data_IF_005578266394
#
_entry.id   IF_005578266394
#
_cell.length_a   1.000
_cell.length_b   1.000
_cell.length_c   1.000
_cell.angle_alpha   90.00
_cell.angle_beta   90.00
_cell.angle_gamma   90.00
#
_symmetry.space_group_name_H-M   'P 1'
#
loop_
_entity.id
_entity.type
_entity.pdbx_description
1 polymer ?
#
# COMPACT_ATOMS: atom_id res chain seq x y z
N UNK A 1 -36.20 7.25 37.31
CA UNK A 1 -35.52 5.83 37.77
C UNK A 1 -35.07 5.33 36.26
N UNK A 2 -34.05 5.46 36.25
CA UNK A 2 -33.42 4.22 34.80
C UNK A 2 -33.67 2.81 35.45
N UNK A 3 -34.64 2.65 34.47
CA UNK A 3 -34.48 0.93 34.49
C UNK A 3 -33.68 0.42 33.70
N UNK A 4 -32.43 0.12 34.19
CA UNK A 4 -31.58 -0.53 33.45
C UNK A 4 -31.98 -2.41 33.76
N UNK A 5 -32.37 -3.07 32.58
CA UNK A 5 -32.75 -4.15 33.10
C UNK A 5 -31.58 -5.09 32.49
N UNK A 6 -31.23 -5.36 34.11
CA UNK A 6 -29.47 -6.58 33.31
C UNK A 6 -30.16 -7.81 32.40
N UNK A 7 -29.67 -8.40 31.46
CA UNK A 7 -30.02 -9.11 30.91
C UNK A 7 -30.02 -10.52 31.31
N UNK A 8 -30.80 -10.81 31.88
CA UNK A 8 -31.52 -12.24 32.30
C UNK A 8 -30.78 -13.68 32.01
N UNK A 9 -30.15 -13.37 30.77
CA UNK A 9 -29.01 -14.36 29.87
C UNK A 9 -28.13 -13.70 29.04
N UNK A 10 -27.30 -13.94 28.72
CA UNK A 10 -26.01 -13.44 27.77
C UNK A 10 -26.68 -14.00 26.57
N UNK A 11 -26.98 -13.43 25.41
CA UNK A 11 -27.95 -14.00 24.19
C UNK A 11 -26.52 -14.01 23.69
N UNK A 12 -25.89 -15.39 23.59
CA UNK A 12 -25.13 -15.95 22.18
C UNK A 12 -25.56 -15.37 21.27
N UNK A 13 -25.35 -14.72 20.62
CA UNK A 13 -24.95 -13.89 19.18
C UNK A 13 -23.56 -14.58 18.43
N UNK A 14 -24.70 -15.94 17.95
CA UNK A 14 -24.42 -16.98 17.04
C UNK A 14 -24.56 -15.53 15.73
N UNK A 15 -23.39 -15.17 15.34
CA UNK A 15 -23.57 -14.48 14.38
C UNK A 15 -24.02 -15.95 13.09
N UNK A 16 -24.96 -15.35 12.62
CA UNK A 16 -25.33 -16.35 11.44
C UNK A 16 -24.98 -17.28 10.56
N UNK A 17 -24.38 -18.13 10.28
CA UNK A 17 -23.47 -18.75 9.27
C UNK A 17 -24.50 -19.11 8.11
N UNK A 18 -25.53 -18.55 8.32
CA UNK A 18 -26.75 -18.94 7.09
C UNK A 18 -26.36 -17.46 6.16
N UNK A 19 -25.70 -16.43 6.71
CA UNK A 19 -25.51 -15.16 5.56
C UNK A 19 -23.68 -15.28 5.12
N UNK A 20 -22.87 -15.81 6.00
CA UNK A 20 -21.68 -15.49 6.24
C UNK A 20 -20.52 -16.98 6.19
N UNK A 21 -20.98 -17.81 5.85
CA UNK A 21 -20.69 -19.25 5.79
C UNK A 21 -19.39 -18.95 4.09
N UNK A 22 -18.14 -18.68 4.36
CA UNK A 22 -17.41 -18.89 3.37
C UNK A 22 -17.86 -20.34 2.25
N UNK A 23 -18.38 -20.43 1.38
CA UNK A 23 -18.91 -21.56 0.67
C UNK A 23 -17.90 -21.83 -0.59
N UNK A 24 -16.96 -20.84 -1.24
CA UNK A 24 -16.14 -21.08 -2.09
C UNK A 24 -14.59 -20.00 -1.97
N UNK A 25 -13.77 -20.47 -2.58
CA UNK A 25 -12.42 -19.54 -2.55
C UNK A 25 -12.21 -20.06 -4.17
N UNK A 26 -11.88 -19.14 -4.63
CA UNK A 26 -11.25 -19.21 -6.21
C UNK A 26 -9.71 -18.20 -5.88
N UNK A 27 -9.14 -18.76 -7.12
CA UNK A 27 -7.67 -17.87 -7.21
C UNK A 27 -7.53 -17.67 -9.01
N UNK A 28 -7.24 -16.71 -9.33
CA UNK A 28 -7.09 -16.16 -10.70
C UNK A 28 -5.67 -15.45 -10.74
N UNK A 29 -4.62 -15.93 -11.52
CA UNK A 29 -3.59 -15.56 -12.07
C UNK A 29 -4.18 -14.12 -13.31
N UNK A 30 -3.55 -13.38 -13.37
CA UNK A 30 -4.03 -12.34 -13.72
C UNK A 30 -2.37 -11.73 -14.63
N UNK A 31 -1.96 -11.47 -15.47
CA UNK A 31 -1.04 -10.41 -16.06
C UNK A 31 -1.60 -8.87 -16.51
N UNK A 32 -0.73 -7.93 -15.63
CA UNK A 32 -1.24 -6.80 -16.17
C UNK A 32 0.09 -5.75 -16.97
N UNK A 33 -0.32 -5.50 -17.82
CA UNK A 33 0.93 -4.97 -18.44
C UNK A 33 1.41 -3.67 -18.06
N UNK A 34 2.97 -2.77 -17.72
CA UNK A 34 3.26 -1.70 -17.38
C UNK A 34 2.61 -0.83 -18.46
N UNK A 35 2.68 0.38 -17.87
CA UNK A 35 2.86 1.23 -19.17
C UNK A 35 4.32 1.46 -19.79
N UNK A 36 4.27 1.88 -21.02
CA UNK A 36 5.75 1.97 -21.35
C UNK A 36 6.87 2.56 -21.02
N UNK A 37 6.80 3.75 -19.95
CA UNK A 37 7.67 4.24 -19.37
C UNK A 37 8.12 3.36 -17.88
N UNK A 38 7.25 2.53 -17.80
CA UNK A 38 7.38 1.93 -16.15
C UNK A 38 8.38 0.56 -16.83
N UNK A 39 7.50 0.05 -18.05
CA UNK A 39 7.86 -1.38 -18.38
C UNK A 39 9.38 -1.09 -18.79
N UNK A 40 9.91 0.20 -19.59
CA UNK A 40 11.05 -0.16 -20.07
C UNK A 40 12.15 0.33 -19.09
N UNK A 41 11.85 0.63 -17.91
CA UNK A 41 12.31 1.00 -16.81
C UNK A 41 12.33 -0.37 -15.40
N UNK A 42 11.17 -0.97 -15.36
CA UNK A 42 10.82 -1.68 -14.48
C UNK A 42 11.15 -2.98 -14.87
N UNK A 43 11.18 -3.10 -15.55
CA UNK A 43 11.10 -4.80 -16.81
C UNK A 43 12.08 -5.89 -16.15
N UNK A 44 13.03 -5.07 -15.99
CA UNK A 44 14.72 -5.77 -15.94
C UNK A 44 15.16 -5.80 -14.59
N UNK A 45 14.18 -5.07 -13.42
CA UNK A 45 14.39 -5.56 -11.98
C UNK A 45 13.02 -6.37 -11.56
N UNK A 46 12.13 -5.68 -11.74
CA UNK A 46 10.73 -6.29 -11.50
C UNK A 46 9.72 -7.05 -12.29
N UNK A 47 10.20 -7.85 -13.46
CA UNK A 47 9.16 -8.16 -14.23
C UNK A 47 7.90 -8.83 -13.83
N UNK A 48 8.59 -9.80 -12.75
CA UNK A 48 7.23 -10.27 -11.90
C UNK A 48 6.10 -9.53 -11.59
N UNK A 49 6.12 -8.30 -10.96
CA UNK A 49 4.87 -7.20 -10.56
C UNK A 49 4.12 -6.68 -11.45
N UNK A 50 4.08 -7.58 -12.81
CA UNK A 50 3.04 -7.83 -13.51
C UNK A 50 2.20 -8.68 -13.75
N UNK A 51 2.44 -9.63 -12.68
CA UNK A 51 1.18 -10.75 -11.82
C UNK A 51 0.92 -10.51 -10.77
N UNK A 52 -0.71 -10.70 -10.93
CA UNK A 52 -1.50 -10.49 -9.44
C UNK A 52 -2.22 -11.44 -9.21
N UNK A 53 -2.90 -12.14 -8.73
CA UNK A 53 -3.45 -13.09 -8.03
C UNK A 53 -4.88 -11.90 -7.51
N UNK A 54 -5.55 -12.53 -8.47
CA UNK A 54 -7.35 -12.33 -8.17
C UNK A 54 -8.08 -13.02 -6.80
N UNK A 55 -8.56 -13.02 -5.55
CA UNK A 55 -8.86 -13.88 -5.02
C UNK A 55 -10.79 -13.58 -4.90
N UNK A 56 -11.40 -14.52 -5.21
CA UNK A 56 -12.68 -14.51 -5.41
C UNK A 56 -13.41 -15.31 -3.91
N UNK A 57 -14.33 -14.78 -3.40
CA UNK A 57 -14.95 -15.37 -1.79
C UNK A 57 -15.80 -15.64 -2.02
N UNK A 58 -16.98 -16.36 -2.37
CA UNK A 58 -18.25 -16.54 -2.17
C UNK A 58 -18.61 -16.90 -0.80
N UNK A 59 -20.09 -16.01 -0.46
CA UNK A 59 -20.68 -16.46 1.05
C UNK A 59 -22.13 -17.16 0.74
N UNK A 60 -22.37 -17.10 1.47
CA UNK A 60 -23.72 -18.50 1.56
C UNK A 60 -24.49 -17.44 1.50
N UNK A 61 -24.60 -15.71 1.73
CA UNK A 61 -25.66 -14.98 0.85
C UNK A 61 -25.74 -14.49 -0.64
N UNK A 62 -25.12 -15.64 -1.31
CA UNK A 62 -24.49 -15.68 -2.67
C UNK A 62 -23.87 -14.63 -3.03
N UNK A 63 -23.46 -13.27 -2.14
CA UNK A 63 -22.20 -12.61 -2.41
C UNK A 63 -20.98 -12.91 -2.69
N UNK A 64 -20.23 -12.53 -4.04
CA UNK A 64 -18.99 -12.70 -4.34
C UNK A 64 -18.16 -11.25 -3.54
N UNK A 65 -17.14 -11.44 -2.26
CA UNK A 65 -16.27 -9.83 -2.35
C UNK A 65 -14.99 -10.50 -2.93
N UNK A 66 -13.61 -9.72 -3.00
CA UNK A 66 -13.20 -9.60 -4.15
C UNK A 66 -11.96 -8.91 -3.33
N UNK A 67 -10.68 -10.02 -3.75
CA UNK A 67 -9.10 -9.34 -3.53
C UNK A 67 -7.86 -9.46 -4.20
N UNK A 68 -7.11 -9.17 -3.84
CA UNK A 68 -5.22 -9.14 -5.05
C UNK A 68 -4.25 -9.28 -4.02
N UNK A 69 -3.47 -10.38 -4.49
CA UNK A 69 -2.35 -9.73 -4.14
C UNK A 69 -1.02 -9.95 -5.39
N UNK A 70 0.32 -9.47 -5.25
CA UNK A 70 1.22 -9.70 -6.13
C UNK A 70 1.87 -10.54 -5.75
N UNK A 71 1.92 -11.97 -7.09
CA UNK A 71 2.73 -12.82 -6.93
C UNK A 71 4.23 -12.33 -6.47
N UNK A 72 4.43 -12.86 -6.25
CA UNK A 72 6.46 -13.33 -5.50
C UNK A 72 6.75 -11.99 -5.03
N UNK A 73 5.53 -11.61 -4.47
CA UNK A 73 6.14 -10.37 -3.76
C UNK A 73 5.92 -10.80 -1.58
N UNK A 74 6.44 -9.61 -1.06
CA UNK A 74 6.67 -9.97 0.50
C UNK A 74 5.78 -11.24 1.22
N UNK A 75 4.50 -10.87 0.89
CA UNK A 75 3.50 -11.48 1.56
C UNK A 75 3.34 -13.10 0.55
N UNK A 76 3.64 -13.26 -0.27
CA UNK A 76 2.96 -14.16 -1.28
C UNK A 76 1.42 -14.28 -1.63
N UNK A 77 1.12 -15.26 -2.11
CA UNK A 77 -0.45 -15.47 -2.44
C UNK A 77 -0.73 -16.83 -1.24
N UNK A 78 -1.79 -16.69 -0.66
CA UNK A 78 -2.68 -17.93 -0.49
C UNK A 78 -2.21 -18.89 -0.83
N UNK A 79 -1.82 -20.20 0.08
CA UNK A 79 -1.93 -21.17 -0.31
C UNK A 79 -3.23 -22.05 0.32
N UNK A 80 -3.35 -23.71 -0.48
CA UNK A 80 -4.14 -24.37 0.09
C UNK A 80 -4.37 -24.65 1.49
N UNK A 81 -3.54 -24.48 2.49
CA UNK A 81 -3.79 -24.42 3.55
C UNK A 81 -4.44 -23.09 4.17
N UNK A 82 -4.46 -21.67 3.74
CA UNK A 82 -4.70 -20.61 3.93
C UNK A 82 -6.53 -20.55 3.26
N UNK A 83 -6.45 -21.24 2.65
CA UNK A 83 -7.66 -21.44 1.52
C UNK A 83 -8.37 -22.49 2.86
N UNK A 84 -8.04 -23.30 2.94
CA UNK A 84 -8.34 -24.21 4.43
C UNK A 84 -8.91 -23.72 5.60
N UNK A 85 -8.02 -23.09 5.87
CA UNK A 85 -8.40 -21.98 7.18
C UNK A 85 -10.17 -21.34 6.99
N UNK A 86 -10.26 -20.49 5.77
CA UNK A 86 -11.31 -19.97 5.73
C UNK A 86 -12.62 -20.64 4.62
N UNK A 87 -12.47 -21.50 4.20
CA UNK A 87 -13.13 -22.38 3.72
C UNK A 87 -14.71 -22.78 4.69
N UNK A 88 -15.65 -22.89 4.54
CA UNK A 88 -16.60 -23.39 5.37
C UNK A 88 -16.94 -22.67 6.52
N UNK A 89 -15.79 -21.90 7.41
CA UNK A 89 -15.67 -20.91 8.32
C UNK A 89 -16.91 -19.91 8.08
N UNK A 90 -16.75 -18.65 8.72
CA UNK A 90 -17.91 -17.99 9.61
C UNK A 90 -17.44 -16.37 8.62
N UNK A 91 -16.91 -15.80 7.37
CA UNK A 91 -16.26 -14.79 7.28
C UNK A 91 -16.26 -13.73 8.03
N UNK A 92 -16.86 -13.42 9.41
CA UNK A 92 -16.74 -12.34 10.17
C UNK A 92 -15.59 -13.05 11.09
N UNK A 93 -15.89 -13.65 11.53
CA UNK A 93 -14.64 -14.64 12.73
C UNK A 93 -13.66 -14.48 12.06
N UNK A 94 -13.20 -14.69 10.43
CA UNK A 94 -11.61 -15.23 10.26
C UNK A 94 -11.33 -14.21 9.68
N UNK A 95 -12.15 -13.10 8.96
CA UNK A 95 -11.26 -11.64 8.58
C UNK A 95 -10.42 -10.87 9.08
N UNK A 96 -10.01 -11.30 10.38
CA UNK A 96 -9.26 -10.44 11.27
C UNK A 96 -7.64 -10.91 11.52
N UNK A 97 -7.97 -11.79 10.91
CA UNK A 97 -6.21 -13.31 10.36
C UNK A 97 -5.87 -12.82 9.88
N UNK A 98 -4.63 -12.09 10.16
CA UNK A 98 -3.69 -11.18 9.13
C UNK A 98 -2.68 -12.39 8.86
N UNK A 99 -2.69 -13.30 9.03
CA UNK A 99 -1.80 -14.50 8.28
C UNK A 99 -1.88 -15.02 6.97
N UNK A 100 -3.65 -14.58 6.86
CA UNK A 100 -4.01 -14.89 5.82
C UNK A 100 -3.77 -14.12 4.33
N UNK A 101 -2.82 -13.42 4.82
CA UNK A 101 -2.46 -12.32 3.46
C UNK A 101 -3.94 -11.87 2.78
N UNK A 102 -2.98 -10.61 2.07
CA UNK A 102 -3.23 -9.61 2.06
C UNK A 102 -4.91 -9.77 0.94
N UNK A 103 -4.40 -10.63 -0.25
CA UNK A 103 -5.68 -10.56 -1.15
C UNK A 103 -7.00 -11.50 -0.46
N UNK A 104 -6.34 -12.60 0.26
CA UNK A 104 -7.55 -13.58 0.94
C UNK A 104 -8.38 -12.62 2.20
N UNK A 105 -7.68 -11.89 2.88
CA UNK A 105 -8.22 -10.91 3.85
C UNK A 105 -9.09 -9.85 3.45
N UNK A 106 -8.79 -9.02 2.58
CA UNK A 106 -9.65 -8.27 1.65
C UNK A 106 -10.57 -8.69 1.13
N UNK A 107 -10.58 -10.18 0.49
CA UNK A 107 -11.82 -10.65 -0.47
C UNK A 107 -12.56 -10.57 1.01
N UNK A 108 -12.23 -11.21 2.20
CA UNK A 108 -13.29 -11.54 3.10
C UNK A 108 -13.84 -10.50 3.82
N UNK A 109 -13.15 -9.15 3.92
CA UNK A 109 -13.51 -8.02 4.21
C UNK A 109 -14.82 -7.38 3.19
N UNK A 110 -14.31 -7.79 2.00
CA UNK A 110 -15.59 -6.94 0.98
C UNK A 110 -16.47 -8.11 0.84
N UNK A 111 -16.41 -9.03 1.05
CA UNK A 111 -17.66 -10.22 0.73
C UNK A 111 -18.70 -9.61 2.42
N UNK A 112 -18.14 -9.22 3.40
CA UNK A 112 -18.69 -9.26 4.65
C UNK A 112 -19.31 -7.61 4.39
N UNK A 113 -18.26 -6.91 3.90
CA UNK A 113 -19.36 -5.45 4.00
C UNK A 113 -20.39 -5.68 2.67
N UNK A 114 -20.05 -5.88 1.51
CA UNK A 114 -21.11 -5.93 0.51
C UNK A 114 -22.40 -7.00 1.56
N UNK A 115 -22.26 -8.14 1.79
CA UNK A 115 -23.39 -8.71 2.67
C UNK A 115 -24.04 -7.82 3.39
N UNK A 116 -23.81 -7.26 3.83
CA UNK A 116 -23.85 -6.51 5.49
C UNK A 116 -24.64 -5.07 4.59
N UNK A 117 -24.49 -4.97 4.02
CA UNK A 117 -25.17 -3.44 2.93
C UNK A 117 -24.08 -2.42 3.53
N UNK A 118 -22.84 -2.45 3.80
CA UNK A 118 -22.07 -1.10 4.24
C UNK A 118 -20.65 -0.97 3.13
N UNK A 119 -20.35 0.35 3.68
CA UNK A 119 -18.75 0.22 2.76
C UNK A 119 -17.77 -0.27 3.79
N UNK A 120 -16.71 -0.89 3.39
CA UNK A 120 -15.42 -1.68 3.52
C UNK A 120 -15.13 -0.47 4.95
N UNK A 121 -14.94 0.25 4.76
CA UNK A 121 -14.28 1.45 5.96
C UNK A 121 -15.43 1.79 6.98
N UNK A 122 -16.70 1.82 7.01
CA UNK A 122 -17.66 1.48 8.13
C UNK A 122 -17.53 -0.15 8.88
N UNK A 123 -16.65 -1.20 8.64
CA UNK A 123 -16.22 -2.15 9.36
C UNK A 123 -14.69 -1.99 9.94
N UNK A 124 -13.92 -0.86 9.16
CA UNK A 124 -12.54 -0.59 10.02
C UNK A 124 -12.52 0.46 11.28
N UNK A 125 -13.56 1.70 10.59
CA UNK A 125 -13.35 2.65 12.03
C UNK A 125 -14.38 3.93 11.11
N UNK A 126 -14.53 4.80 11.88
CA UNK A 126 -15.22 6.21 11.55
C UNK A 126 -14.52 6.49 10.10
N UNK A 127 -15.08 6.93 8.97
CA UNK A 127 -14.35 7.83 8.12
C UNK A 127 -14.32 9.52 7.94
N UNK A 128 -12.94 9.51 8.08
CA UNK A 128 -12.28 11.36 8.53
C UNK A 128 -12.24 11.67 7.49
N UNK A 129 -11.94 10.94 6.21
CA UNK A 129 -11.95 11.79 5.04
C UNK A 129 -12.70 11.47 3.86
N UNK A 130 -12.96 12.19 2.90
CA UNK A 130 -13.70 11.67 1.48
C UNK A 130 -12.96 11.34 0.50
N UNK A 131 -11.93 11.32 0.51
CA UNK A 131 -10.61 11.45 -0.54
C UNK A 131 -9.65 11.31 -0.28
N UNK A 132 -8.61 10.50 -0.57
CA UNK A 132 -7.42 10.18 -0.36
C UNK A 132 -6.35 10.46 -1.30
N UNK A 133 -5.50 11.31 -1.79
CA UNK A 133 -4.54 11.54 -2.59
C UNK A 133 -3.71 10.78 -3.12
N UNK A 134 -3.86 10.83 -3.90
CA UNK A 134 -2.51 9.47 -4.67
C UNK A 134 -1.84 9.90 -5.49
N UNK A 135 -0.10 9.54 -4.73
CA UNK A 135 0.96 9.51 -5.74
C UNK A 135 0.85 9.06 -6.90
N UNK A 136 1.71 10.06 -7.93
CA UNK A 136 1.92 8.63 -9.15
C UNK A 136 3.21 7.92 -8.97
N UNK A 137 3.49 6.90 -9.25
CA UNK A 137 4.59 5.76 -8.90
C UNK A 137 5.30 5.32 -10.34
N UNK A 138 6.52 5.35 -10.09
CA UNK A 138 7.41 4.71 -11.25
C UNK A 138 8.88 4.43 -10.42
N UNK A 139 9.22 3.57 -10.57
CA UNK A 139 10.65 3.33 -9.97
C UNK A 139 11.96 2.84 -10.77
N UNK A 140 13.09 2.99 -10.57
CA UNK A 140 14.27 2.27 -11.34
C UNK A 140 14.36 3.10 -12.66
N UNK A 141 13.85 4.60 -12.72
CA UNK A 141 13.71 5.33 -13.19
C UNK A 141 15.22 5.82 -13.89
N UNK A 142 15.56 6.22 -14.96
CA UNK A 142 16.83 7.42 -15.90
C UNK A 142 16.21 8.88 -15.04
N UNK A 143 16.97 9.69 -15.43
CA UNK A 143 16.94 11.14 -15.19
C UNK A 143 15.76 11.97 -16.61
N UNK A 144 15.90 11.30 -17.23
CA UNK A 144 15.10 11.31 -18.13
C UNK A 144 13.64 11.33 -17.90
N UNK A 145 13.31 10.00 -17.98
CA UNK A 145 12.11 9.44 -17.85
C UNK A 145 11.63 9.80 -16.53
N UNK A 146 12.37 10.08 -15.43
CA UNK A 146 11.89 10.50 -14.13
C UNK A 146 11.17 11.99 -14.16
N UNK A 147 12.11 13.04 -14.74
CA UNK A 147 11.48 14.32 -15.22
C UNK A 147 9.88 13.85 -16.18
N UNK A 148 10.09 13.29 -17.26
CA UNK A 148 9.16 12.89 -18.42
C UNK A 148 7.48 12.54 -17.42
N UNK A 149 7.71 11.16 -16.64
CA UNK A 149 6.49 11.14 -15.50
C UNK A 149 5.96 11.66 -14.63
N UNK A 150 7.16 12.67 -13.77
CA UNK A 150 6.38 13.99 -13.58
C UNK A 150 5.97 15.10 -14.16
N UNK A 151 6.29 15.20 -15.07
CA UNK A 151 5.64 16.18 -16.17
C UNK A 151 4.50 15.71 -16.63
N UNK A 152 4.04 14.23 -16.91
CA UNK A 152 2.99 13.18 -17.43
C UNK A 152 2.00 13.47 -15.85
N UNK A 153 2.64 13.10 -14.64
CA UNK A 153 1.59 12.96 -13.79
C UNK A 153 0.94 14.38 -13.14
N UNK A 154 1.61 15.46 -13.05
CA UNK A 154 1.31 16.67 -13.32
C UNK A 154 0.25 17.41 -14.04
N UNK A 155 0.33 16.95 -15.65
CA UNK A 155 -0.41 17.08 -16.68
C UNK A 155 -1.84 16.28 -16.27
N UNK A 156 -1.91 15.14 -15.48
CA UNK A 156 -3.10 14.68 -15.57
C UNK A 156 -3.67 14.75 -13.75
N UNK A 157 -3.31 16.18 -13.13
CA UNK A 157 -3.63 16.01 -12.16
C UNK A 157 -3.17 15.40 -10.38
N UNK A 158 -2.07 14.53 -10.72
CA UNK A 158 -1.62 14.32 -9.63
C UNK A 158 -0.30 15.71 -9.15
N UNK A 159 -0.61 16.08 -7.73
CA UNK A 159 0.31 16.62 -6.85
C UNK A 159 1.22 15.79 -6.28
N UNK A 160 1.33 14.49 -6.60
CA UNK A 160 3.16 13.98 -5.61
C UNK A 160 3.66 12.91 -6.75
N UNK A 161 4.22 12.78 -6.91
CA UNK A 161 5.62 11.40 -7.72
C UNK A 161 6.38 10.56 -5.95
N UNK A 162 6.14 9.12 -6.27
CA UNK A 162 6.90 8.33 -5.22
C UNK A 162 7.28 7.93 -6.21
N UNK A 163 8.98 7.45 -6.10
CA UNK A 163 10.05 6.99 -6.62
C UNK A 163 10.72 5.97 -5.44
N UNK A 164 11.70 5.70 -5.64
CA UNK A 164 13.43 4.94 -5.02
C UNK A 164 14.39 5.94 -5.13
N UNK A 165 14.97 6.25 -4.12
CA UNK A 165 16.39 6.58 -4.43
C UNK A 165 17.35 5.44 -4.03
N UNK A 166 18.03 5.07 -5.20
CA UNK A 166 18.56 3.99 -5.81
C UNK A 166 20.16 3.98 -5.63
N UNK A 167 21.40 4.00 -4.90
CA UNK A 167 22.25 4.04 -5.00
C UNK A 167 23.11 3.88 -6.08
N UNK A 168 22.68 2.90 -6.79
CA UNK A 168 23.31 2.95 -8.19
C UNK A 168 22.53 3.80 -9.48
N UNK A 169 21.94 5.10 -9.03
CA UNK A 169 21.23 5.92 -10.08
C UNK A 169 21.96 7.16 -9.30
N UNK A 170 22.10 8.42 -10.02
CA UNK A 170 22.76 9.54 -9.74
C UNK A 170 21.58 10.06 -9.44
N UNK A 171 20.62 10.14 -7.98
CA UNK A 171 19.53 10.38 -7.11
C UNK A 171 19.53 11.94 -7.60
N UNK A 172 20.89 12.90 -7.21
CA UNK A 172 20.97 14.75 -7.48
C UNK A 172 20.37 14.73 -8.81
N UNK A 173 21.01 14.55 -10.00
CA UNK A 173 20.48 14.44 -11.35
C UNK A 173 18.97 14.59 -11.56
N UNK A 174 18.54 13.51 -10.90
CA UNK A 174 16.97 12.65 -11.28
C UNK A 174 16.48 13.95 -10.32
N UNK A 175 16.29 14.40 -9.19
CA UNK A 175 16.08 15.34 -8.56
C UNK A 175 15.22 16.58 -9.46
N UNK A 176 17.21 17.17 -9.67
CA UNK A 176 17.14 18.15 -10.23
C UNK A 176 16.46 18.02 -11.61
N UNK A 177 16.26 17.31 -12.25
CA UNK A 177 15.48 17.14 -13.76
C UNK A 177 14.10 17.60 -13.68
N UNK A 178 13.43 16.88 -12.33
CA UNK A 178 11.96 17.10 -12.00
C UNK A 178 11.78 18.35 -11.34
N UNK A 179 13.02 18.62 -10.73
CA UNK A 179 12.94 20.29 -10.35
C UNK A 179 12.86 21.71 -11.11
N UNK A 180 13.28 21.01 -12.34
CA UNK A 180 13.48 21.85 -13.43
C UNK A 180 12.05 22.41 -14.23
N UNK A 181 11.36 20.44 -14.20
CA UNK A 181 10.01 20.12 -14.71
C UNK A 181 9.35 20.62 -14.42
N UNK A 182 8.71 20.45 -13.76
CA UNK A 182 6.95 20.68 -12.54
C UNK A 182 7.45 21.87 -11.55
N UNK A 183 6.47 22.48 -11.31
CA UNK A 183 5.90 23.73 -10.61
C UNK A 183 6.44 23.59 -8.82
N UNK A 184 6.99 24.09 -8.03
CA UNK A 184 7.16 23.75 -6.85
C UNK A 184 6.14 23.24 -5.85
N UNK A 185 4.93 23.53 -6.43
CA UNK A 185 4.10 22.86 -5.41
C UNK A 185 3.88 21.26 -5.69
N UNK A 186 4.57 20.60 -7.08
CA UNK A 186 4.11 19.13 -6.89
C UNK A 186 5.39 18.80 -6.01
N UNK A 187 5.14 17.53 -5.63
CA UNK A 187 5.91 17.05 -4.25
C UNK A 187 6.28 15.50 -5.06
N UNK A 188 7.72 15.74 -4.38
CA UNK A 188 8.68 13.91 -4.22
C UNK A 188 8.56 13.26 -3.16
N UNK A 189 8.33 12.03 -3.30
CA UNK A 189 8.71 11.62 -2.09
C UNK A 189 9.64 10.32 -2.55
N UNK A 190 10.82 10.24 -1.81
CA UNK A 190 11.60 9.32 -1.86
C UNK A 190 11.88 8.42 -0.82
N UNK A 191 12.05 6.89 -1.54
CA UNK A 191 12.30 5.71 -0.35
C UNK A 191 13.48 4.98 -0.81
N UNK A 192 14.47 5.36 0.30
CA UNK A 192 15.66 5.06 0.30
C UNK A 192 15.75 3.78 0.81
N UNK A 193 14.93 2.42 0.92
CA UNK A 193 14.97 1.30 1.13
C UNK A 193 16.35 1.33 2.18
N UNK A 194 16.33 1.75 3.13
CA UNK A 194 17.37 2.11 4.06
C UNK A 194 18.79 1.78 3.23
N UNK A 195 19.05 2.35 2.33
CA UNK A 195 20.34 2.03 1.53
C UNK A 195 21.27 3.22 1.97
N UNK A 196 20.91 4.71 2.70
CA UNK A 196 21.59 5.21 3.38
C UNK A 196 22.48 4.96 4.31
N UNK A 197 22.48 3.76 4.57
CA UNK A 197 23.09 2.87 6.12
C UNK A 197 22.76 3.45 7.41
N UNK A 198 23.08 4.72 7.50
CA UNK A 198 22.98 5.38 8.93
C UNK A 198 23.08 7.17 9.02
N UNK A 199 22.40 7.63 9.65
CA UNK A 199 22.31 8.82 9.83
C UNK A 199 23.44 10.01 9.90
N UNK A 200 24.73 9.71 9.77
CA UNK A 200 25.75 9.59 9.63
C UNK A 200 26.03 10.60 7.96
N UNK A 201 26.29 9.32 7.38
CA UNK A 201 26.22 9.36 6.08
C UNK A 201 24.74 9.81 5.42
N UNK A 202 23.46 9.75 5.80
CA UNK A 202 22.42 10.27 5.32
C UNK A 202 21.90 11.56 5.35
N UNK A 203 22.47 11.85 6.14
CA UNK A 203 21.88 13.68 6.81
C UNK A 203 22.75 14.48 5.58
N UNK A 204 23.64 14.32 5.27
CA UNK A 204 24.14 15.11 4.30
C UNK A 204 23.41 15.01 3.26
N UNK A 205 23.65 14.29 2.84
CA UNK A 205 23.06 13.77 1.05
C UNK A 205 21.25 14.41 1.28
N UNK A 206 20.68 14.45 2.71
CA UNK A 206 19.12 14.17 2.13
C UNK A 206 19.24 16.09 2.84
N UNK A 207 19.70 16.20 3.00
CA UNK A 207 20.00 18.20 3.18
C UNK A 207 20.62 18.49 2.00
N UNK A 208 21.73 18.41 1.21
CA UNK A 208 21.95 18.26 -0.24
C UNK A 208 20.93 18.34 -1.10
N UNK A 209 19.97 17.28 -1.15
CA UNK A 209 18.73 17.37 -2.09
C UNK A 209 17.28 18.35 -1.45
N UNK A 210 17.36 18.77 -0.32
CA UNK A 210 16.60 19.49 0.41
C UNK A 210 16.57 21.04 -0.39
N UNK A 211 17.45 21.09 -1.54
CA UNK A 211 17.32 22.61 -1.74
C UNK A 211 16.33 22.69 -2.82
N UNK A 212 16.15 21.49 -3.10
CA UNK A 212 15.06 21.76 -3.91
C UNK A 212 13.20 21.62 -3.70
N UNK A 213 12.69 22.42 -2.99
CA UNK A 213 11.62 22.59 -2.64
C UNK A 213 10.82 21.31 -3.16
N UNK A 214 10.49 20.84 -4.36
CA UNK A 214 9.79 19.64 -4.36
C UNK A 214 10.19 18.73 -3.93
N UNK A 215 10.93 18.37 -2.89
CA UNK A 215 11.47 17.03 -2.24
C UNK A 215 10.56 17.57 -0.54
N UNK A 216 9.67 16.35 -0.62
CA UNK A 216 8.68 16.50 0.72
C UNK A 216 8.61 15.30 1.52
N UNK A 217 9.39 14.22 1.73
CA UNK A 217 9.09 12.79 2.17
C UNK A 217 9.92 11.91 1.88
N UNK A 218 11.07 11.65 3.12
CA UNK A 218 12.11 10.72 3.04
C UNK A 218 11.58 9.49 3.53
N UNK A 219 11.10 8.15 2.62
CA UNK A 219 10.75 7.01 2.65
C UNK A 219 11.95 6.52 3.11
N UNK A 220 12.06 5.26 4.40
CA UNK A 220 13.08 4.59 5.12
C UNK A 220 14.65 4.94 4.42
N UNK A 221 14.77 5.81 5.11
CA UNK A 221 16.36 7.08 4.45
C UNK A 221 17.28 5.41 4.96
N UNK A 222 17.18 5.02 6.60
CA UNK A 222 18.28 4.25 6.77
C UNK A 222 16.88 3.10 7.42
N UNK A 223 17.45 1.92 8.16
CA UNK A 223 16.94 1.09 8.85
C UNK A 223 16.09 1.24 9.91
N UNK A 224 15.10 0.83 9.51
CA UNK A 224 13.78 0.98 10.41
C UNK A 224 13.93 1.00 11.95
N UNK A 225 14.45 0.04 12.44
CA UNK A 225 14.91 -0.19 13.38
C UNK A 225 16.33 0.57 14.05
N UNK A 226 16.64 1.17 13.86
CA UNK A 226 18.01 2.53 14.10
C UNK A 226 16.57 4.08 14.84
N UNK A 227 16.18 3.69 15.45
CA UNK A 227 15.00 4.93 15.85
C UNK A 227 16.13 5.87 16.54
N UNK A 228 17.00 6.08 17.13
CA UNK A 228 18.15 6.87 17.29
C UNK A 228 18.70 8.03 16.19
N UNK A 229 19.14 7.06 14.97
CA UNK A 229 19.36 7.66 13.59
C UNK A 229 17.97 8.30 12.76
N UNK A 230 17.08 7.48 13.27
CA UNK A 230 15.76 7.73 12.51
C UNK A 230 15.36 9.67 13.18
N UNK A 231 15.50 9.23 14.40
CA UNK A 231 15.25 10.79 15.34
C UNK A 231 16.42 11.78 14.29
N UNK A 232 17.39 11.81 14.44
CA UNK A 232 18.52 12.53 14.41
C UNK A 232 17.84 13.22 12.89
N UNK A 233 17.63 12.48 11.78
CA UNK A 233 17.33 12.66 10.44
C UNK A 233 16.15 13.79 10.80
N UNK A 234 15.16 13.10 11.28
CA UNK A 234 13.92 14.01 11.64
C UNK A 234 14.28 15.82 12.43
N UNK A 235 15.10 15.64 13.05
CA UNK A 235 16.15 16.79 13.66
C UNK A 235 16.34 17.65 12.70
N UNK A 236 16.98 16.86 11.72
CA UNK A 236 18.32 17.62 10.62
C UNK A 236 17.57 18.36 9.70
N UNK A 237 16.96 17.42 8.73
CA UNK A 237 16.18 17.50 7.71
C UNK A 237 14.63 17.85 7.89
N UNK A 238 14.49 19.18 6.92
CA UNK A 238 12.94 19.69 6.47
C UNK A 238 11.88 18.51 6.29
N UNK A 239 12.55 17.81 5.45
CA UNK A 239 11.30 17.14 4.81
C UNK A 239 11.14 15.95 5.97
N UNK A 240 9.75 14.86 6.10
CA UNK A 240 9.50 14.93 7.20
C UNK A 240 9.77 12.76 6.65
N UNK A 241 10.02 12.18 7.90
CA UNK A 241 10.44 10.79 7.40
C UNK A 241 9.35 9.14 7.37
N UNK A 242 8.97 8.80 6.83
CA UNK A 242 8.22 8.10 6.56
C UNK A 242 8.58 6.97 6.96
N UNK A 243 8.49 5.50 7.92
CA UNK A 243 8.59 4.21 7.68
C UNK A 243 7.94 3.07 7.97
#
# INVERSE_FOLDING_TARGET
SDHWLAPSQAATWHVSDKWFRVLKVDRTTVRLPFRETPARNMDREIPHWRWTEVIDIELSSGVTGFGETLLYYTWGVPDDEDIRRVLGKNAIEVMWDDELGAGLQMALFDAVARTSGVPIHALLGTKVHETTPVAWWNIDTSVEDMAAECVEAYRQGYLAYKSKGRPWFDVWAQVEAVAKAVPESFHIALDFNDTLLDAERGIPILKELEQYPQVAIWETPIFQTDIQGNQAIRRECRAPVAM
#
